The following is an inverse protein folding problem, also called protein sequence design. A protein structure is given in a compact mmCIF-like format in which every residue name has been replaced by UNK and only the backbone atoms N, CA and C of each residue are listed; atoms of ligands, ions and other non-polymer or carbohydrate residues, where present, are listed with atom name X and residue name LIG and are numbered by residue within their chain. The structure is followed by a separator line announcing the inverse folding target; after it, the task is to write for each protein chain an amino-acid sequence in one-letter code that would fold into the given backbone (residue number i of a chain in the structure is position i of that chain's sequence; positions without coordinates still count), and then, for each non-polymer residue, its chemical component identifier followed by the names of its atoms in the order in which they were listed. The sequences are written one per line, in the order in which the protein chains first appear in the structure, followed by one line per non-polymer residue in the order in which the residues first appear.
data_IF_288896417863
#
_entry.id   IF_288896417863
#
_cell.length_a   1.000
_cell.length_b   1.000
_cell.length_c   1.000
_cell.angle_alpha   90.00
_cell.angle_beta   90.00
_cell.angle_gamma   90.00
#
_symmetry.space_group_name_H-M   'P 1'
#
loop_
_entity.id
_entity.type
_entity.pdbx_description
1 polymer ?
#
# COMPACT_ATOMS: atom_id res chain seq x y z
N UNK A 1 44.50 7.02 7.91
CA UNK A 1 43.04 6.37 8.75
C UNK A 1 41.95 6.84 8.57
N UNK A 2 41.75 8.16 7.71
CA UNK A 2 40.32 8.51 6.78
C UNK A 2 39.96 7.30 5.91
N UNK A 3 40.88 6.74 5.05
CA UNK A 3 40.67 6.09 3.68
C UNK A 3 40.14 4.62 3.84
N UNK A 4 40.32 3.85 5.10
CA UNK A 4 40.28 2.63 5.52
C UNK A 4 38.45 2.70 5.55
N UNK A 5 38.08 3.60 6.75
CA UNK A 5 36.74 4.49 7.18
C UNK A 5 35.67 4.52 5.96
N UNK A 6 36.24 5.24 5.11
CA UNK A 6 35.68 5.62 3.72
C UNK A 6 35.24 4.04 2.61
N UNK A 7 36.08 3.46 2.74
CA UNK A 7 36.09 1.97 1.63
C UNK A 7 35.19 1.39 2.89
N UNK A 8 35.30 1.23 3.96
CA UNK A 8 33.87 0.09 4.44
C UNK A 8 33.01 1.07 4.57
N UNK A 9 32.50 2.67 4.40
CA UNK A 9 30.93 2.65 4.58
C UNK A 9 30.60 2.52 2.74
N UNK A 10 31.50 2.89 2.00
CA UNK A 10 31.37 2.31 0.49
C UNK A 10 30.85 1.15 0.46
N UNK A 11 31.63 0.03 0.87
CA UNK A 11 31.24 -1.08 0.59
C UNK A 11 29.87 -1.67 1.59
N UNK A 12 29.55 -1.20 2.42
CA UNK A 12 28.31 -1.19 3.20
C UNK A 12 27.39 -0.62 2.89
N UNK A 13 27.53 0.31 1.74
CA UNK A 13 26.28 0.86 0.69
C UNK A 13 25.93 0.50 -0.01
N UNK A 14 27.02 0.19 -1.18
CA UNK A 14 27.11 -1.14 -1.87
C UNK A 14 26.33 -2.41 -1.59
N UNK A 15 26.30 -3.25 -0.60
CA UNK A 15 25.76 -4.03 0.05
C UNK A 15 24.48 -3.68 0.22
N UNK A 16 24.18 -2.77 0.71
CA UNK A 16 22.53 -2.26 1.25
C UNK A 16 21.56 -1.98 0.03
N UNK A 17 22.30 -1.26 -0.93
CA UNK A 17 22.17 -1.42 -2.43
C UNK A 17 21.27 -2.54 -3.33
N UNK A 18 22.81 -3.08 -3.06
CA UNK A 18 22.38 -4.70 -3.69
C UNK A 18 21.56 -5.89 -3.13
N UNK A 19 21.24 -5.56 -1.90
CA UNK A 19 20.18 -6.48 -0.62
C UNK A 19 18.77 -5.51 -1.41
N UNK A 20 18.43 -4.22 -1.24
CA UNK A 20 17.59 -3.45 -1.52
C UNK A 20 17.00 -4.03 -2.89
N UNK A 21 17.61 -4.15 -3.70
CA UNK A 21 17.37 -4.35 -5.18
C UNK A 21 17.14 -5.90 -5.47
N UNK A 22 17.77 -6.74 -4.85
CA UNK A 22 17.54 -7.94 -4.92
C UNK A 22 15.87 -8.30 -4.54
N UNK A 23 15.83 -7.55 -3.27
CA UNK A 23 14.14 -7.79 -2.62
C UNK A 23 13.47 -6.92 -3.52
N UNK A 24 13.57 -5.93 -4.52
CA UNK A 24 12.77 -5.59 -5.37
C UNK A 24 12.65 -6.26 -6.29
N UNK A 25 13.76 -6.98 -6.70
CA UNK A 25 13.36 -8.22 -8.03
C UNK A 25 12.67 -9.23 -7.70
N UNK A 26 13.08 -9.50 -6.12
CA UNK A 26 11.70 -11.14 -5.94
C UNK A 26 10.18 -10.50 -5.31
N UNK A 27 10.19 -9.25 -4.86
CA UNK A 27 8.67 -8.62 -4.76
C UNK A 27 8.18 -8.50 -6.73
N UNK A 28 8.83 -8.11 -7.49
CA UNK A 28 8.44 -7.96 -8.80
C UNK A 28 7.87 -9.37 -9.65
N UNK A 29 9.43 -10.90 -9.47
CA UNK A 29 8.48 -11.51 -9.90
C UNK A 29 7.47 -12.23 -9.09
N UNK A 30 7.21 -11.52 -8.01
CA UNK A 30 6.04 -12.76 -7.19
C UNK A 30 4.63 -11.70 -7.83
N UNK A 31 4.48 -10.24 -7.50
CA UNK A 31 4.00 -9.51 -8.92
C UNK A 31 3.58 -10.14 -10.39
N UNK A 32 4.30 -10.64 -10.77
CA UNK A 32 4.51 -11.07 -12.10
C UNK A 32 3.97 -12.40 -12.16
N UNK A 33 4.01 -12.92 -10.75
CA UNK A 33 3.55 -14.55 -10.73
C UNK A 33 1.78 -14.36 -10.49
N UNK A 34 1.61 -13.53 -9.96
CA UNK A 34 0.43 -13.10 -9.45
C UNK A 34 -0.38 -12.87 -10.57
N UNK A 35 -0.07 -11.51 -11.45
CA UNK A 35 -0.83 -10.90 -12.72
C UNK A 35 -1.14 -11.87 -13.54
N UNK A 36 -0.35 -13.20 -13.39
CA UNK A 36 -0.59 -14.25 -14.70
C UNK A 36 -1.23 -15.79 -14.27
N UNK A 37 -1.89 -15.68 -12.87
CA UNK A 37 -2.76 -16.79 -12.45
C UNK A 37 -3.86 -16.19 -12.82
N UNK A 38 -4.74 -17.04 -13.32
CA UNK A 38 -6.11 -17.34 -13.91
C UNK A 38 -6.39 -17.84 -12.23
N UNK A 39 -6.25 -18.60 -11.16
CA UNK A 39 -7.00 -18.64 -10.32
C UNK A 39 -6.85 -17.75 -8.57
N UNK A 40 -7.89 -17.10 -8.54
CA UNK A 40 -8.43 -16.47 -7.79
C UNK A 40 -7.82 -16.64 -6.12
N UNK A 41 -8.37 -18.18 -5.91
CA UNK A 41 -7.63 -18.41 -4.86
C UNK A 41 -6.16 -18.63 -4.73
N UNK A 42 -5.70 -18.55 -5.65
CA UNK A 42 -4.06 -18.49 -5.43
C UNK A 42 -3.38 -17.20 -5.33
N UNK A 43 -4.37 -16.42 -5.68
CA UNK A 43 -3.95 -14.89 -5.96
C UNK A 43 -4.04 -14.37 -4.24
N UNK A 44 -5.09 -14.84 -3.83
CA UNK A 44 -5.42 -14.39 -2.68
C UNK A 44 -3.82 -14.69 -1.64
N UNK A 45 -4.03 -16.42 -1.70
CA UNK A 45 -3.15 -16.93 -0.50
C UNK A 45 -1.74 -16.25 -1.07
N UNK A 46 -1.46 -16.19 -1.87
CA UNK A 46 0.04 -15.67 -2.20
C UNK A 46 0.34 -14.31 -1.85
N UNK A 47 -0.59 -13.27 -2.17
CA UNK A 47 -0.79 -11.64 -1.98
C UNK A 47 -1.04 -11.71 -0.39
N UNK A 48 -1.44 -12.48 0.49
CA UNK A 48 -1.41 -12.49 1.82
C UNK A 48 0.02 -12.47 2.54
N UNK A 49 0.47 -13.48 1.97
CA UNK A 49 1.58 -13.94 2.21
C UNK A 49 2.95 -13.20 2.27
N UNK A 50 2.92 -12.44 1.16
CA UNK A 50 4.34 -11.97 0.99
C UNK A 50 4.12 -10.54 1.84
N UNK A 51 5.10 -10.23 2.56
CA UNK A 51 5.70 -9.25 3.58
C UNK A 51 6.63 -8.43 3.02
N UNK A 52 7.09 -7.08 2.82
CA UNK A 52 7.56 -6.50 2.57
C UNK A 52 8.98 -5.67 3.50
N UNK A 53 9.42 -5.33 3.69
CA UNK A 53 10.90 -4.74 4.73
C UNK A 53 9.83 -3.06 5.54
N UNK A 54 9.44 -2.35 4.43
CA UNK A 54 8.71 -1.17 4.64
C UNK A 54 7.07 -1.05 4.28
N UNK A 55 6.44 -1.43 4.93
CA UNK A 55 5.08 -1.46 4.30
C UNK A 55 4.33 -0.22 5.34
N UNK A 56 3.14 0.30 5.03
CA UNK A 56 2.15 1.43 5.18
C UNK A 56 1.27 1.01 5.03
N UNK A 57 0.01 1.64 6.03
CA UNK A 57 -1.32 1.64 6.09
C UNK A 57 -1.90 2.86 5.60
N UNK A 58 -2.41 2.81 4.44
CA UNK A 58 -3.52 4.19 3.77
C UNK A 58 -4.82 4.15 3.76
N UNK A 59 -5.33 4.96 4.53
CA UNK A 59 -6.48 4.90 4.50
C UNK A 59 -7.23 6.00 4.10
N UNK A 60 -8.76 5.92 3.42
CA UNK A 60 -9.49 6.44 2.20
C UNK A 60 -10.48 6.71 3.39
N UNK A 61 -10.55 7.94 3.80
CA UNK A 61 -12.29 8.52 4.82
C UNK A 61 -12.74 9.72 3.86
N UNK A 62 -13.60 9.04 3.34
CA UNK A 62 -13.97 9.92 1.85
C UNK A 62 -15.79 9.82 2.35
N UNK A 63 -16.52 9.49 3.17
CA UNK A 63 -17.55 8.89 3.92
C UNK A 63 -18.24 10.58 4.78
N UNK A 64 -19.28 11.00 4.41
CA UNK A 64 -19.51 12.00 5.29
C UNK A 64 -20.01 11.95 6.47
N UNK A 65 -20.02 11.14 6.83
CA UNK A 65 -20.39 10.76 8.22
C UNK A 65 -19.23 10.15 9.27
N UNK A 66 -18.35 9.59 8.96
CA UNK A 66 -17.00 9.37 9.51
C UNK A 66 -15.76 9.65 9.28
N UNK A 67 -15.38 10.87 10.34
CA UNK A 67 -15.05 11.99 10.48
C UNK A 67 -13.28 11.46 9.87
N UNK A 68 -12.93 10.23 10.24
CA UNK A 68 -11.66 9.06 10.39
C UNK A 68 -11.61 7.59 10.68
N UNK A 69 -10.98 7.32 9.44
CA UNK A 69 -10.63 5.94 9.34
C UNK A 69 -9.30 5.07 10.15
N UNK A 70 -8.58 6.27 10.37
CA UNK A 70 -7.24 6.09 11.21
C UNK A 70 -7.93 5.18 12.86
N UNK A 71 -8.46 5.37 13.34
CA UNK A 71 -8.92 4.64 14.84
C UNK A 71 -8.79 3.68 14.66
N UNK A 72 -10.16 3.22 13.23
CA UNK A 72 -10.29 1.68 13.18
C UNK A 72 -9.40 0.80 11.72
N UNK A 73 -8.86 1.61 11.67
CA UNK A 73 -7.58 1.32 10.88
C UNK A 73 -6.34 0.94 12.13
N UNK A 74 -5.64 1.98 13.20
CA UNK A 74 -5.48 1.60 14.29
C UNK A 74 -5.71 0.32 15.44
N UNK A 75 -6.54 -0.07 15.36
CA UNK A 75 -7.37 -1.01 16.59
C UNK A 75 -7.02 -2.90 15.09
N UNK A 76 -7.37 -2.27 14.59
CA UNK A 76 -6.88 -3.48 13.23
C UNK A 76 -5.36 -4.03 13.05
N UNK A 77 -4.55 -3.00 13.19
CA UNK A 77 -3.38 -3.45 13.38
C UNK A 77 -2.85 -3.55 14.70
N UNK A 78 -2.98 -3.24 15.45
CA UNK A 78 -3.06 -3.73 16.80
C UNK A 78 -3.56 -4.93 17.18
N UNK A 79 -4.77 -5.33 16.31
CA UNK A 79 -5.74 -6.92 17.09
C UNK A 79 -4.67 -7.66 16.17
N UNK A 80 -3.86 -7.57 14.65
CA UNK A 80 -3.16 -8.37 13.76
C UNK A 80 -1.69 -8.05 14.29
N UNK A 81 -1.38 -7.11 15.14
CA UNK A 81 0.48 -7.33 16.05
C UNK A 81 0.76 -7.02 14.25
N UNK A 82 0.54 -5.82 13.55
CA UNK A 82 1.09 -5.18 12.28
C UNK A 82 1.78 -3.91 13.25
N UNK A 83 3.16 -3.81 12.60
CA UNK A 83 3.73 -2.71 13.38
C UNK A 83 3.97 -1.67 12.06
N UNK A 84 3.25 -0.45 11.36
CA UNK A 84 3.40 -0.17 9.68
C UNK A 84 2.50 1.57 10.26
N UNK A 85 3.65 2.77 9.72
CA UNK A 85 2.79 4.03 9.41
C UNK A 85 1.18 3.87 8.91
N UNK A 86 0.53 4.57 9.52
CA UNK A 86 -1.14 5.07 8.65
C UNK A 86 -0.86 6.13 8.43
N UNK A 87 -1.37 6.32 7.24
CA UNK A 87 -1.52 7.59 6.21
C UNK A 87 -2.76 7.87 5.69
N UNK A 88 -3.70 8.70 6.02
CA UNK A 88 -4.84 8.86 5.23
C UNK A 88 -5.08 10.08 4.56
N UNK A 89 -5.80 10.06 3.65
CA UNK A 89 -6.59 10.90 2.55
C UNK A 89 -8.06 11.24 2.97
N UNK A 90 -8.39 12.13 3.81
CA UNK A 90 -9.48 12.57 4.86
C UNK A 90 -10.42 13.56 4.02
N UNK A 91 -11.21 13.18 3.23
CA UNK A 91 -12.22 14.23 2.78
C UNK A 91 -13.78 14.12 3.02
N UNK A 92 -14.63 15.02 3.45
CA UNK A 92 -15.89 15.03 3.78
C UNK A 92 -17.00 14.93 2.74
N UNK A 93 -16.66 13.53 2.63
CA UNK A 93 -17.53 13.41 1.07
C UNK A 93 -17.28 14.23 -0.33
N UNK A 94 -17.90 13.26 -1.42
CA UNK A 94 -17.25 13.52 -2.81
C UNK A 94 -18.42 14.00 -3.97
N UNK A 95 -18.29 14.83 -5.02
CA UNK A 95 -19.15 15.24 -5.47
C UNK A 95 -18.80 15.13 -7.35
N UNK A 96 -19.61 15.81 -7.77
CA UNK A 96 -19.20 15.48 -9.26
C UNK A 96 -18.28 16.76 -9.48
N UNK A 97 -18.04 17.92 -8.89
CA UNK A 97 -17.45 19.24 -9.11
C UNK A 97 -15.76 18.79 -8.03
N UNK A 98 -15.90 17.83 -6.89
CA UNK A 98 -14.81 17.59 -6.52
C UNK A 98 -13.96 16.54 -6.95
N UNK A 99 -14.57 15.51 -7.52
CA UNK A 99 -13.63 14.74 -8.12
C UNK A 99 -12.25 14.77 -8.67
N UNK A 100 -12.24 15.70 -9.57
CA UNK A 100 -11.08 16.39 -10.24
C UNK A 100 -9.79 16.66 -8.72
N UNK A 101 -10.20 17.17 -7.82
CA UNK A 101 -8.96 17.65 -6.71
C UNK A 101 -8.75 15.88 -5.92
N UNK A 102 -10.33 15.25 -5.84
CA UNK A 102 -9.78 13.78 -5.39
C UNK A 102 -8.60 13.19 -6.30
N UNK A 103 -8.61 13.02 -7.30
CA UNK A 103 -8.11 12.26 -8.31
C UNK A 103 -6.66 13.28 -8.30
N UNK A 104 -6.48 14.14 -7.94
CA UNK A 104 -5.14 14.86 -7.81
C UNK A 104 -4.48 14.51 -7.15
N UNK A 105 -5.51 14.83 -5.87
CA UNK A 105 -4.64 14.25 -4.09
C UNK A 105 -4.50 12.67 -4.02
N UNK A 106 -5.05 11.54 -4.98
CA UNK A 106 -4.93 9.98 -5.28
C UNK A 106 -3.25 10.31 -5.64
N UNK A 107 -3.49 10.99 -6.97
CA UNK A 107 -1.87 10.77 -7.60
C UNK A 107 -0.65 11.34 -6.66
N UNK A 108 -0.59 12.53 -6.27
CA UNK A 108 -0.20 12.97 -5.44
C UNK A 108 0.38 12.47 -4.12
N UNK A 109 -0.72 11.84 -3.27
CA UNK A 109 -0.50 10.50 -2.30
C UNK A 109 0.45 9.55 -2.29
N UNK A 110 0.08 8.83 -3.90
CA UNK A 110 0.97 7.82 -4.14
C UNK A 110 2.24 8.17 -4.88
N UNK A 111 2.75 9.55 -5.22
CA UNK A 111 3.76 10.07 -5.39
C UNK A 111 4.76 10.32 -3.92
N UNK A 112 3.81 10.78 -2.87
CA UNK A 112 4.65 10.80 -1.48
C UNK A 112 4.78 9.28 -0.91
N UNK A 113 4.19 8.21 -1.03
CA UNK A 113 4.40 7.29 -0.48
C UNK A 113 5.49 6.54 -1.14
N UNK A 114 5.55 6.76 -2.46
CA UNK A 114 7.65 6.55 -3.30
C UNK A 114 8.00 7.15 -2.87
N UNK A 115 8.78 8.60 -2.80
CA UNK A 115 9.17 9.22 -2.30
C UNK A 115 9.35 9.02 -0.79
N UNK A 116 9.07 8.22 -0.01
CA UNK A 116 8.85 7.95 1.54
C UNK A 116 9.62 6.32 0.97
N UNK A 117 9.86 5.64 0.25
CA UNK A 117 10.24 4.46 -0.29
C UNK A 117 9.43 3.28 0.53
N UNK A 118 8.25 3.40 0.59
CA UNK A 118 7.47 2.18 1.10
C UNK A 118 7.16 1.31 0.15
N UNK A 119 7.26 -0.26 0.30
CA UNK A 119 7.56 -1.00 -0.47
C UNK A 119 6.33 -1.75 -0.55
N UNK A 120 5.22 -1.78 0.33
CA UNK A 120 4.05 -2.39 0.63
C UNK A 120 2.81 -1.32 1.02
N UNK A 121 1.81 -1.47 0.30
CA UNK A 121 0.69 -0.64 1.04
C UNK A 121 -0.29 -1.53 1.16
N UNK A 122 -1.04 -1.24 2.42
CA UNK A 122 -2.38 -2.03 3.28
C UNK A 122 -3.34 -0.81 2.91
N UNK A 123 -4.42 -1.30 1.99
CA UNK A 123 -5.47 0.11 1.46
C UNK A 123 -6.60 -0.48 2.14
N UNK A 124 -7.11 0.82 2.85
CA UNK A 124 -8.14 0.74 3.31
C UNK A 124 -9.23 1.74 3.24
N UNK A 125 -10.66 1.50 2.87
CA UNK A 125 -11.27 2.25 1.74
C UNK A 125 -12.85 2.77 2.82
N UNK A 126 -13.46 3.56 3.01
CA UNK A 126 -14.42 4.30 3.16
C UNK A 126 -15.13 5.45 2.35
N UNK A 127 -15.84 5.21 1.18
CA UNK A 127 -16.51 6.05 0.48
C UNK A 127 -17.16 5.85 -0.76
N UNK A 128 -17.75 6.54 -1.34
CA UNK A 128 -18.47 5.95 -2.65
C UNK A 128 -17.43 5.11 -3.62
N UNK A 129 -18.24 4.26 -4.39
CA UNK A 129 -17.67 3.05 -5.28
C UNK A 129 -16.82 3.64 -6.54
N UNK A 130 -17.49 4.67 -7.04
CA UNK A 130 -16.36 5.53 -8.38
C UNK A 130 -15.44 5.99 -7.38
N UNK A 131 -14.84 6.49 -6.50
CA UNK A 131 -13.85 6.99 -5.53
C UNK A 131 -12.88 5.52 -5.70
N UNK A 132 -13.64 4.40 -5.32
CA UNK A 132 -12.64 3.36 -5.00
C UNK A 132 -12.32 2.75 -6.76
N UNK A 133 -12.69 3.11 -7.30
CA UNK A 133 -12.85 2.51 -8.87
C UNK A 133 -11.46 3.21 -9.44
N UNK A 134 -11.27 5.08 -8.85
CA UNK A 134 -10.00 5.65 -9.12
C UNK A 134 -8.94 5.43 -8.34
N UNK A 135 -8.79 5.16 -7.25
CA UNK A 135 -8.10 4.36 -6.33
C UNK A 135 -7.36 3.35 -6.50
N UNK A 136 -8.30 2.38 -7.18
CA UNK A 136 -7.60 0.89 -7.80
C UNK A 136 -6.99 0.99 -9.21
N UNK A 137 -7.48 1.96 -10.33
CA UNK A 137 -7.17 1.94 -11.13
C UNK A 137 -5.85 3.10 -11.16
N UNK A 138 -5.39 4.14 -10.20
CA UNK A 138 -4.27 5.00 -10.13
C UNK A 138 -3.67 4.33 -9.02
N UNK A 139 -3.59 3.05 -8.57
CA UNK A 139 -2.75 1.88 -7.65
C UNK A 139 -2.69 0.78 -8.32
N UNK A 140 -3.31 0.27 -9.37
CA UNK A 140 -3.04 -0.96 -10.26
C UNK A 140 -1.58 -1.29 -10.74
N UNK A 141 -0.83 -2.29 -10.79
CA UNK A 141 0.52 -2.60 -11.43
C UNK A 141 1.33 -1.69 -10.90
N UNK A 142 1.84 -1.25 -9.01
CA UNK A 142 2.07 -0.13 -8.94
C UNK A 142 3.40 -0.76 -8.30
N UNK A 143 3.33 -0.97 -6.89
CA UNK A 143 3.62 -2.31 -5.66
C UNK A 143 2.52 -2.83 -5.29
N UNK A 144 3.24 -3.76 -4.14
CA UNK A 144 2.24 -4.62 -3.92
C UNK A 144 0.87 -3.60 -3.05
N UNK A 145 -0.25 -3.84 -3.38
CA UNK A 145 -1.53 -3.25 -2.52
C UNK A 145 -2.18 -4.29 -2.48
N UNK A 146 -2.37 -4.54 -1.21
CA UNK A 146 -3.32 -5.11 -0.25
C UNK A 146 -4.26 -4.66 -0.02
N UNK A 147 -5.56 -5.42 -0.66
CA UNK A 147 -7.09 -4.64 -0.25
C UNK A 147 -7.78 -4.85 1.30
N UNK A 148 -8.03 -4.43 1.75
CA UNK A 148 -9.16 -4.63 3.10
C UNK A 148 -10.43 -4.04 2.98
N UNK A 149 -11.67 -4.89 3.16
CA UNK A 149 -12.64 -4.52 3.39
C UNK A 149 -13.29 -4.72 5.01
N UNK A 150 -13.82 -3.38 5.60
CA UNK A 150 -14.25 -3.43 6.25
C UNK A 150 -15.80 -4.37 6.63
N UNK A 151 -15.35 -5.72 7.19
CA UNK A 151 -16.45 -6.61 7.53
C UNK A 151 -17.17 -5.86 9.00
N UNK A 152 -18.50 -6.69 9.22
CA UNK A 152 -18.97 -6.61 10.61
C UNK A 152 -18.40 -6.19 11.99
N UNK A 153 -17.23 -6.79 12.28
CA UNK A 153 -16.53 -6.41 13.06
C UNK A 153 -15.27 -5.65 12.96
N UNK A 154 -14.20 -5.79 12.35
CA UNK A 154 -13.20 -5.35 12.23
C UNK A 154 -12.85 -5.45 10.31
N UNK A 155 -11.46 -5.15 9.83
CA UNK A 155 -11.55 -5.15 8.70
C UNK A 155 -10.61 -6.70 8.56
N UNK A 156 -10.82 -6.92 7.35
CA UNK A 156 -10.27 -8.58 6.68
C UNK A 156 -9.66 -8.08 5.12
N UNK A 157 -8.73 -9.11 4.77
CA UNK A 157 -7.76 -9.08 3.93
C UNK A 157 -8.79 -9.54 3.03
N UNK A 158 -8.52 -9.28 1.58
CA UNK A 158 -10.19 -9.69 0.26
C UNK A 158 -9.03 -10.49 -0.61
N UNK A 159 -8.24 -9.01 -1.05
CA UNK A 159 -6.83 -10.01 -2.50
C UNK A 159 -5.94 -8.96 -2.17
N UNK A 160 -5.05 -9.02 -2.84
CA UNK A 160 -4.05 -7.75 -3.92
C UNK A 160 -4.49 -7.60 -5.06
N UNK A 161 -4.37 -6.38 -4.81
CA UNK A 161 -4.58 -5.33 -6.18
C UNK A 161 -3.59 -5.79 -7.54
N UNK A 162 -4.14 -6.89 -8.15
CA UNK A 162 -3.24 -7.38 -9.45
C UNK A 162 -4.03 -6.75 -10.91
N UNK A 163 -3.40 -6.06 -11.93
CA UNK A 163 -3.89 -6.69 -13.08
C UNK A 163 -4.10 -7.48 -13.46
N UNK A 164 -5.15 -7.81 -13.96
CA UNK A 164 -5.30 -9.60 -15.11
C UNK A 164 -5.34 -8.82 -16.03
#
# INVERSE_FOLDING_TARGET
MSDIIGLGTFALSVLIYLRVQNETRRIRRSLAKLSNSEDLGLLIGQGESVKTVKPVALAFSLTPTVDSLKPAVEEFLKGKELKMPIEEVNRQGLSAKTIQDFYEAVKQKKLELDMKGYTEVHLFFSGPVQAGVIVGCLFSNWKLVKLYHKGAVTYEYWMPLVKS
#
